data_IF_857622817106
#
_entry.id   IF_857622817106
#
_cell.length_a   1.000
_cell.length_b   1.000
_cell.length_c   1.000
_cell.angle_alpha   90.00
_cell.angle_beta   90.00
_cell.angle_gamma   90.00
#
_symmetry.space_group_name_H-M   'P 1'
#
loop_
_entity.id
_entity.type
_entity.pdbx_description
1 polymer ?
#
# COMPACT_ATOMS: atom_id res chain seq x y z
N UNK A 1 20.95 -21.59 -51.07
CA UNK A 1 21.51 -20.64 -50.21
C UNK A 1 20.84 -19.71 -49.86
N UNK A 2 19.62 -19.11 -50.43
CA UNK A 2 19.11 -17.53 -50.06
C UNK A 2 18.10 -17.97 -48.84
N UNK A 3 17.65 -19.51 -48.83
CA UNK A 3 16.55 -19.85 -47.56
C UNK A 3 17.47 -20.16 -46.64
N UNK A 4 18.17 -21.18 -46.55
CA UNK A 4 19.26 -21.28 -45.42
C UNK A 4 19.74 -20.29 -44.64
N UNK A 5 20.31 -18.97 -45.16
CA UNK A 5 20.69 -18.05 -44.66
C UNK A 5 19.41 -16.87 -43.52
N UNK A 6 17.96 -17.11 -44.24
CA UNK A 6 17.45 -16.27 -43.66
C UNK A 6 16.92 -17.06 -42.38
N UNK A 7 16.67 -18.20 -42.64
CA UNK A 7 16.39 -18.85 -41.16
C UNK A 7 17.41 -19.26 -40.32
N UNK A 8 19.01 -19.11 -40.74
CA UNK A 8 19.56 -18.68 -39.61
C UNK A 8 19.69 -17.45 -38.80
N UNK A 9 19.62 -16.32 -40.07
CA UNK A 9 19.11 -15.03 -39.58
C UNK A 9 18.21 -14.96 -38.65
N UNK A 10 17.05 -15.25 -38.89
CA UNK A 10 15.85 -15.68 -37.71
C UNK A 10 15.77 -16.37 -36.56
N UNK A 11 17.07 -17.44 -36.70
CA UNK A 11 17.39 -17.99 -35.39
C UNK A 11 18.36 -17.26 -34.79
N UNK A 12 18.99 -17.30 -35.31
CA UNK A 12 20.17 -15.95 -34.43
C UNK A 12 19.52 -14.34 -34.01
N UNK A 13 18.37 -14.28 -34.73
CA UNK A 13 17.58 -12.58 -33.94
C UNK A 13 16.71 -13.29 -32.91
N UNK A 14 16.55 -14.60 -32.92
CA UNK A 14 15.43 -15.06 -32.04
C UNK A 14 16.15 -15.03 -30.54
N UNK A 15 17.83 -15.23 -30.39
CA UNK A 15 18.49 -15.06 -29.29
C UNK A 15 18.83 -14.21 -29.13
N UNK A 16 18.33 -13.01 -29.39
CA UNK A 16 18.46 -11.40 -29.23
C UNK A 16 17.24 -11.01 -28.39
N UNK A 17 16.13 -11.87 -28.14
CA UNK A 17 14.50 -11.49 -27.16
C UNK A 17 15.85 -11.62 -26.31
N UNK A 18 15.70 -10.30 -25.48
CA UNK A 18 15.67 -10.19 -23.78
C UNK A 18 14.94 -11.19 -23.09
N UNK A 19 15.05 -12.22 -22.81
CA UNK A 19 14.62 -13.07 -21.25
C UNK A 19 13.99 -12.57 -20.00
N UNK A 20 12.96 -12.08 -20.14
CA UNK A 20 12.65 -11.13 -18.60
C UNK A 20 12.40 -12.04 -17.60
N UNK A 21 13.63 -12.34 -17.07
CA UNK A 21 13.57 -13.82 -16.02
C UNK A 21 12.61 -12.65 -14.86
N UNK A 22 11.48 -12.92 -14.74
CA UNK A 22 10.64 -12.73 -13.35
C UNK A 22 11.16 -13.18 -12.22
N UNK A 23 11.38 -13.14 -10.96
CA UNK A 23 12.18 -13.28 -9.75
C UNK A 23 10.91 -13.34 -8.14
N UNK A 24 10.60 -14.56 -8.10
CA UNK A 24 9.86 -14.43 -6.88
C UNK A 24 10.74 -14.70 -5.67
N UNK A 25 11.19 -13.16 -4.43
CA UNK A 25 11.39 -14.10 -3.73
C UNK A 25 10.26 -14.33 -2.32
N UNK A 26 10.33 -15.33 -1.47
CA UNK A 26 9.47 -15.68 -0.53
C UNK A 26 9.94 -15.35 1.16
N UNK A 27 9.47 -14.65 1.75
CA UNK A 27 9.69 -14.49 3.18
C UNK A 27 8.28 -14.94 4.36
N UNK A 28 8.95 -15.95 4.89
CA UNK A 28 7.81 -16.15 6.03
C UNK A 28 8.68 -16.73 7.26
N UNK A 29 7.72 -17.09 8.19
CA UNK A 29 8.39 -17.74 9.48
C UNK A 29 9.73 -18.28 9.41
N UNK A 30 10.21 -19.31 8.43
CA UNK A 30 11.28 -20.13 8.64
C UNK A 30 12.21 -19.35 7.92
N UNK A 31 11.93 -17.92 7.74
CA UNK A 31 13.01 -16.51 7.06
C UNK A 31 13.27 -15.94 8.46
N UNK A 32 12.92 -16.25 9.54
CA UNK A 32 12.95 -14.96 10.48
C UNK A 32 11.91 -14.26 10.89
N UNK A 33 10.55 -14.21 10.27
CA UNK A 33 9.49 -13.22 10.15
C UNK A 33 8.89 -13.83 11.51
N UNK A 34 8.00 -13.28 12.24
CA UNK A 34 7.39 -13.02 13.65
C UNK A 34 6.20 -13.79 13.27
N UNK A 35 5.71 -13.62 12.52
CA UNK A 35 4.05 -14.09 12.01
C UNK A 35 3.83 -14.34 10.50
N UNK A 36 3.44 -15.16 10.34
CA UNK A 36 2.83 -15.13 8.92
C UNK A 36 1.65 -14.18 8.72
N UNK A 37 1.04 -13.75 9.65
CA UNK A 37 0.04 -12.91 9.38
C UNK A 37 0.54 -11.24 9.25
N UNK A 38 0.97 -10.87 7.94
CA UNK A 38 1.78 -9.77 7.99
C UNK A 38 0.26 -8.80 7.59
N UNK A 39 0.39 -7.20 7.96
CA UNK A 39 -0.73 -6.56 7.62
C UNK A 39 -0.34 -5.39 7.01
N UNK A 40 0.87 -4.58 6.96
CA UNK A 40 1.71 -3.52 6.19
C UNK A 40 2.60 -3.91 6.17
N UNK A 41 3.42 -3.10 5.57
CA UNK A 41 5.11 -2.94 5.32
C UNK A 41 5.45 -1.46 4.70
N UNK A 42 6.44 -0.82 5.17
CA UNK A 42 6.98 0.21 4.36
C UNK A 42 8.38 0.59 4.88
N UNK A 43 8.79 1.28 3.71
CA UNK A 43 10.48 1.19 4.33
C UNK A 43 10.94 2.73 4.49
N UNK A 44 11.78 2.49 5.51
CA UNK A 44 12.52 3.73 6.07
C UNK A 44 13.68 4.42 5.47
N UNK A 45 13.95 5.59 6.05
CA UNK A 45 15.01 6.54 5.72
C UNK A 45 16.72 5.81 5.00
N UNK A 46 17.02 4.41 6.32
CA UNK A 46 17.59 3.68 5.83
C UNK A 46 18.06 2.54 5.13
N UNK A 47 16.91 2.38 4.25
CA UNK A 47 16.76 1.58 2.81
C UNK A 47 15.71 0.00 4.43
N UNK A 48 15.97 0.14 5.34
CA UNK A 48 15.10 -0.81 6.19
C UNK A 48 13.73 -1.20 6.05
N UNK A 49 13.30 -2.48 5.74
CA UNK A 49 12.00 -2.57 5.74
C UNK A 49 11.12 -3.36 6.79
N UNK A 50 10.37 -2.30 7.13
CA UNK A 50 9.20 -2.39 7.84
C UNK A 50 8.03 -3.52 7.93
N UNK A 51 7.78 -4.09 8.76
CA UNK A 51 6.43 -5.06 8.60
C UNK A 51 6.01 -5.17 9.68
N UNK A 52 4.40 -5.11 9.67
CA UNK A 52 3.63 -5.21 10.87
C UNK A 52 3.17 -6.44 10.49
N UNK A 53 3.05 -7.57 11.28
CA UNK A 53 2.69 -8.12 12.02
C UNK A 53 1.37 -8.33 13.44
N UNK A 54 0.61 -9.89 13.01
CA UNK A 54 -0.11 -9.70 14.61
C UNK A 54 0.80 -10.04 15.36
N UNK A 55 2.26 -10.14 15.65
CA UNK A 55 2.97 -10.53 16.95
C UNK A 55 3.61 -9.20 16.98
N UNK A 56 3.73 -8.27 16.34
CA UNK A 56 4.24 -7.06 16.38
C UNK A 56 5.46 -6.15 15.03
N UNK A 57 6.25 -5.48 15.20
CA UNK A 57 6.40 -5.19 14.48
C UNK A 57 8.20 -5.80 14.14
N UNK A 58 8.44 -6.22 12.72
CA UNK A 58 9.88 -6.73 12.13
C UNK A 58 10.68 -5.58 11.23
N UNK A 59 11.56 -5.30 12.01
CA UNK A 59 12.78 -4.81 11.13
C UNK A 59 13.47 -5.55 10.34
N UNK A 60 13.47 -5.55 8.64
CA UNK A 60 14.04 -6.37 7.96
C UNK A 60 15.48 -6.06 7.13
N UNK A 61 16.65 -6.30 7.22
CA UNK A 61 18.16 -5.70 6.75
C UNK A 61 18.05 -6.15 5.74
N UNK A 62 17.55 -7.14 4.73
CA UNK A 62 18.12 -7.88 3.43
C UNK A 62 18.60 -9.08 4.26
N UNK A 63 19.05 -9.51 5.44
CA UNK A 63 19.44 -10.75 6.10
C UNK A 63 19.15 -11.56 7.09
N UNK A 64 18.65 -10.28 8.11
CA UNK A 64 17.99 -10.62 9.48
C UNK A 64 17.06 -9.82 9.93
N UNK A 65 16.11 -10.44 10.74
CA UNK A 65 15.02 -9.73 11.42
C UNK A 65 15.40 -9.27 12.87
N UNK A 66 14.91 -7.85 13.39
CA UNK A 66 14.80 -7.30 14.14
C UNK A 66 13.21 -7.24 14.73
N UNK A 67 12.82 -7.67 15.96
CA UNK A 67 11.48 -7.70 16.20
C UNK A 67 11.43 -6.60 17.45
N UNK A 68 10.25 -6.09 17.50
CA UNK A 68 9.68 -5.34 18.32
C UNK A 68 8.33 -4.88 18.59
N UNK A 69 7.92 -4.72 19.85
CA UNK A 69 6.58 -5.06 20.55
C UNK A 69 6.19 -3.47 20.74
N UNK A 70 5.01 -3.19 20.69
CA UNK A 70 4.49 -2.38 21.08
C UNK A 70 3.60 -2.35 22.11
N UNK A 71 4.03 -1.54 23.13
CA UNK A 71 3.00 -1.35 24.57
C UNK A 71 2.18 -0.79 24.46
N UNK A 72 1.08 -1.61 24.30
CA UNK A 72 -0.84 -1.07 24.10
C UNK A 72 -1.03 -1.35 25.68
N UNK A 73 -1.25 -0.52 26.62
CA UNK A 73 -1.51 -0.18 27.86
C UNK A 73 -3.17 -1.34 27.44
N UNK A 74 -3.43 -1.43 28.42
CA UNK A 74 -4.53 -2.84 28.71
C UNK A 74 -5.77 -2.24 28.22
N UNK A 75 -5.74 -1.99 27.04
CA UNK A 75 -7.24 -1.59 26.00
C UNK A 75 -7.99 -2.71 25.42
N UNK A 76 -9.07 -3.46 26.18
CA UNK A 76 -9.93 -4.40 25.11
C UNK A 76 -9.67 -4.39 23.96
N UNK A 77 -9.50 -3.41 23.75
CA UNK A 77 -9.84 -3.16 21.63
C UNK A 77 -8.82 -3.28 21.40
N UNK A 78 -7.17 -3.65 21.82
CA UNK A 78 -6.15 -4.10 21.22
C UNK A 78 -6.33 -5.62 20.67
N UNK A 79 -7.69 -6.20 21.10
CA UNK A 79 -8.01 -7.36 20.52
C UNK A 79 -7.84 -7.42 18.58
N UNK A 80 -7.86 -6.07 18.22
CA UNK A 80 -8.39 -6.11 16.54
C UNK A 80 -6.83 -5.98 15.81
N UNK A 81 -5.83 -6.61 15.95
CA UNK A 81 -4.76 -6.55 14.95
C UNK A 81 -4.69 -5.81 13.53
N UNK A 82 -5.89 -6.22 13.19
CA UNK A 82 -6.05 -6.47 11.79
C UNK A 82 -6.64 -4.90 11.26
N UNK A 83 -6.42 -3.72 12.52
CA UNK A 83 -6.86 -2.38 12.23
C UNK A 83 -5.66 -1.94 11.78
N UNK A 84 -4.55 -2.17 11.80
CA UNK A 84 -3.28 -0.88 11.85
C UNK A 84 -2.66 -0.95 10.40
N UNK A 85 -1.63 0.20 10.83
CA UNK A 85 -1.60 0.13 9.20
C UNK A 85 -0.25 1.22 9.81
N UNK A 86 0.90 0.75 8.70
CA UNK A 86 2.48 1.50 8.72
C UNK A 86 1.92 3.02 7.79
N UNK A 87 2.46 3.89 8.61
CA UNK A 87 3.03 5.50 7.19
C UNK A 87 4.23 5.55 7.46
N UNK A 88 4.40 6.45 6.49
CA UNK A 88 6.19 7.37 6.52
C UNK A 88 5.67 8.74 6.78
N UNK A 89 6.35 9.56 7.18
CA UNK A 89 6.38 10.83 7.28
C UNK A 89 7.19 11.41 6.34
N UNK A 90 7.01 12.67 6.09
CA UNK A 90 8.54 13.27 4.19
C UNK A 90 10.18 12.73 5.08
N UNK A 91 10.17 12.50 5.89
CA UNK A 91 11.11 12.44 6.96
C UNK A 91 11.94 10.58 6.65
N UNK A 92 10.54 9.80 6.33
CA UNK A 92 10.64 8.66 5.92
C UNK A 92 10.69 7.56 7.14
N UNK A 93 10.35 8.79 8.76
CA UNK A 93 9.94 8.10 10.06
C UNK A 93 8.66 7.21 9.59
N UNK A 94 8.87 6.06 10.68
CA UNK A 94 8.20 4.88 10.78
C UNK A 94 6.79 5.29 11.90
N UNK A 95 5.90 5.22 11.33
CA UNK A 95 4.68 5.55 12.26
C UNK A 95 3.83 3.89 12.11
N UNK A 96 3.48 3.46 13.16
CA UNK A 96 2.07 2.43 13.03
C UNK A 96 0.97 3.50 13.40
N UNK A 97 -0.34 3.15 12.96
CA UNK A 97 -1.60 4.08 13.61
C UNK A 97 -2.66 2.94 13.77
N UNK A 98 -3.73 2.90 14.35
CA UNK A 98 -4.18 1.77 14.64
C UNK A 98 -5.92 2.23 14.35
N UNK A 99 -6.58 1.34 14.73
CA UNK A 99 -8.43 1.67 14.73
C UNK A 99 -8.53 1.74 15.97
N UNK A 100 -7.56 1.39 16.76
CA UNK A 100 -7.88 1.16 18.29
C UNK A 100 -7.77 2.61 18.92
N UNK A 101 -7.18 3.59 18.11
CA UNK A 101 -6.89 4.82 18.57
C UNK A 101 -5.12 5.06 18.55
N UNK A 102 -4.53 4.15 19.11
CA UNK A 102 -3.01 4.63 19.56
C UNK A 102 -2.57 5.05 18.20
N UNK A 103 -0.90 5.75 18.32
CA UNK A 103 -0.43 6.22 17.31
C UNK A 103 1.29 5.82 18.14
N UNK A 104 1.71 5.04 17.19
CA UNK A 104 3.35 5.11 17.98
C UNK A 104 4.35 5.33 16.87
N UNK A 105 5.46 5.91 17.31
CA UNK A 105 6.26 6.48 16.79
C UNK A 105 8.03 6.09 16.60
N UNK A 106 8.37 5.72 15.66
CA UNK A 106 9.96 4.89 15.84
C UNK A 106 10.46 5.85 16.19
N UNK A 107 11.42 5.63 17.20
CA UNK A 107 12.23 7.02 17.94
C UNK A 107 13.98 6.19 17.49
N UNK A 108 14.34 6.81 16.32
CA UNK A 108 15.88 6.19 15.91
C UNK A 108 16.94 5.88 17.02
N UNK A 109 17.13 7.24 17.85
CA UNK A 109 17.91 7.26 19.38
C UNK A 109 18.02 6.48 20.22
N UNK A 110 16.37 5.59 20.47
CA UNK A 110 15.98 4.63 21.49
C UNK A 110 15.64 3.47 20.55
N UNK A 111 15.98 2.93 19.56
CA UNK A 111 15.16 2.20 18.47
C UNK A 111 14.09 1.35 19.13
N UNK A 112 13.32 2.03 19.26
CA UNK A 112 12.09 1.51 19.82
C UNK A 112 10.82 2.53 19.55
N UNK A 113 10.00 2.10 18.90
CA UNK A 113 8.27 2.72 19.23
C UNK A 113 8.22 3.16 20.60
N UNK A 114 7.82 4.66 20.64
CA UNK A 114 7.25 5.41 21.78
C UNK A 114 5.83 5.96 21.24
N UNK A 115 4.78 5.48 22.29
CA UNK A 115 3.65 5.99 22.06
C UNK A 115 3.34 8.09 22.11
N UNK A 116 2.90 8.22 20.60
CA UNK A 116 2.83 9.64 20.32
C UNK A 116 1.61 10.29 20.73
N UNK A 117 0.38 9.71 20.44
CA UNK A 117 -0.90 9.91 20.72
C UNK A 117 -1.76 8.68 21.05
N UNK A 118 -2.55 9.12 21.80
CA UNK A 118 -3.98 8.10 22.65
C UNK A 118 -5.04 9.13 22.42
N UNK A 119 -5.78 8.62 21.23
CA UNK A 119 -7.34 9.46 20.82
C UNK A 119 -7.80 9.72 21.49
N UNK A 120 -8.49 8.14 22.50
CA UNK A 120 -9.34 8.01 23.60
C UNK A 120 -8.74 8.74 24.62
N UNK A 121 -7.59 8.53 25.20
CA UNK A 121 -7.37 9.36 26.30
C UNK A 121 -7.42 10.86 25.94
N UNK A 122 -7.51 11.44 24.89
CA UNK A 122 -7.58 13.30 24.67
C UNK A 122 -9.01 13.12 24.31
N UNK A 123 -9.69 12.40 24.16
CA UNK A 123 -11.20 12.65 23.77
C UNK A 123 -11.68 11.89 24.73
N UNK A 124 -12.33 11.48 26.07
CA UNK A 124 -12.49 10.87 26.29
C UNK A 124 -14.33 10.61 25.90
N UNK A 125 -15.10 11.43 25.56
CA UNK A 125 -16.39 11.21 25.24
C UNK A 125 -16.56 10.29 24.09
N UNK A 126 -15.43 9.93 23.48
CA UNK A 126 -15.13 8.81 22.25
C UNK A 126 -15.61 7.21 22.77
N UNK A 127 -15.09 6.97 24.21
CA UNK A 127 -15.03 6.43 25.09
C UNK A 127 -14.77 4.77 24.20
N UNK A 128 -15.96 3.81 23.23
CA UNK A 128 -15.90 2.93 22.32
C UNK A 128 -16.09 2.85 21.00
N UNK A 129 -16.54 4.56 20.36
CA UNK A 129 -16.89 4.92 19.09
C UNK A 129 -15.69 4.05 18.33
N UNK A 130 -16.19 3.42 17.19
CA UNK A 130 -15.27 2.61 16.43
C UNK A 130 -14.95 3.16 15.44
N UNK A 131 -13.48 3.40 15.11
CA UNK A 131 -13.11 4.24 14.28
C UNK A 131 -13.52 3.20 13.23
N UNK A 132 -13.90 4.30 11.86
CA UNK A 132 -14.42 3.67 10.61
C UNK A 132 -12.85 3.71 9.86
N UNK A 133 -12.18 4.91 9.59
CA UNK A 133 -10.77 5.00 8.78
C UNK A 133 -9.84 5.88 9.75
N UNK A 134 -8.55 5.50 9.59
CA UNK A 134 -7.50 6.53 9.57
C UNK A 134 -6.52 6.76 8.73
N UNK A 135 -5.86 7.46 8.55
CA UNK A 135 -5.31 7.99 7.73
C UNK A 135 -4.32 9.25 7.90
N UNK A 136 -3.14 9.21 6.92
CA UNK A 136 -2.11 10.00 7.37
C UNK A 136 -1.73 10.70 5.91
N UNK A 137 -1.93 11.52 6.06
CA UNK A 137 -1.06 12.88 5.22
C UNK A 137 0.28 12.85 5.26
N UNK A 138 0.75 13.53 3.55
CA UNK A 138 2.26 14.13 3.70
C UNK A 138 2.58 15.27 4.83
N UNK A 139 1.99 15.96 5.73
CA UNK A 139 2.11 16.58 6.78
C UNK A 139 2.13 16.32 8.01
N UNK A 140 1.82 14.98 7.93
CA UNK A 140 1.79 14.23 8.98
C UNK A 140 0.80 14.43 10.15
N UNK A 141 -0.63 14.82 9.40
CA UNK A 141 -1.42 14.77 10.27
C UNK A 141 -1.97 13.55 9.90
N UNK A 142 -2.55 13.10 11.34
CA UNK A 142 -3.44 11.87 11.10
C UNK A 142 -4.60 11.70 11.22
N UNK A 143 -5.22 11.39 10.88
CA UNK A 143 -6.92 11.32 10.74
C UNK A 143 -7.40 10.54 11.09
N UNK A 144 -8.83 10.41 12.14
CA UNK A 144 -9.30 9.61 12.69
C UNK A 144 -10.66 9.97 12.46
N UNK A 145 -11.28 9.36 11.81
CA UNK A 145 -12.76 9.04 11.34
C UNK A 145 -13.53 8.14 12.33
N UNK A 146 -14.50 8.48 12.89
CA UNK A 146 -15.64 8.18 13.81
C UNK A 146 -16.87 8.10 12.70
N UNK A 147 -18.20 7.03 13.41
CA UNK A 147 -19.20 7.71 13.01
C UNK A 147 -20.43 8.96 13.51
N UNK A 148 -19.52 10.00 14.03
CA UNK A 148 -20.45 10.62 14.61
C UNK A 148 -19.06 11.73 13.95
N UNK A 149 -17.86 12.03 13.74
CA UNK A 149 -16.88 13.31 14.18
C UNK A 149 -15.73 12.99 13.34
N UNK A 150 -15.07 13.26 13.07
CA UNK A 150 -13.73 13.16 12.27
C UNK A 150 -12.59 14.02 13.44
N UNK A 151 -11.22 13.53 13.62
CA UNK A 151 -10.32 14.07 14.87
C UNK A 151 -9.01 13.90 13.75
N UNK A 152 -7.87 14.95 14.40
CA UNK A 152 -6.50 15.40 13.79
C UNK A 152 -5.69 15.12 14.53
N UNK A 153 -4.72 14.78 14.74
CA UNK A 153 -3.44 14.84 15.40
C UNK A 153 -2.35 14.95 14.19
N UNK A 154 -1.67 16.36 14.99
CA UNK A 154 -0.65 16.43 14.13
C UNK A 154 0.22 17.13 14.92
N UNK A 155 1.27 15.76 14.73
CA UNK A 155 2.97 15.57 15.75
C UNK A 155 3.54 16.79 15.33
N UNK A 156 4.19 17.45 14.56
CA UNK A 156 4.72 18.79 14.53
C UNK A 156 4.41 20.02 15.27
N UNK A 157 2.96 20.34 15.17
CA UNK A 157 2.75 21.41 15.52
C UNK A 157 2.20 20.88 17.28
N UNK A 158 2.16 19.61 17.12
CA UNK A 158 1.74 19.46 18.84
C UNK A 158 -0.15 19.50 19.02
N UNK A 159 -0.38 19.70 17.93
CA UNK A 159 -2.16 19.60 18.20
C UNK A 159 -3.00 18.52 17.94
N UNK A 160 -4.06 18.78 18.58
CA UNK A 160 -5.57 17.77 18.26
C UNK A 160 -6.25 17.95 18.36
N UNK A 161 -7.64 18.06 17.39
CA UNK A 161 -8.51 18.82 17.76
C UNK A 161 -9.71 17.92 16.44
N UNK A 162 -10.95 17.66 17.33
CA UNK A 162 -12.34 17.72 16.40
C UNK A 162 -12.63 18.45 15.59
N UNK A 163 -12.74 17.92 13.98
CA UNK A 163 -12.96 18.97 12.98
C UNK A 163 -14.21 19.61 13.16
N UNK A 164 -14.70 20.37 12.21
CA UNK A 164 -15.66 21.41 12.52
C UNK A 164 -16.04 22.13 11.12
N UNK A 165 -16.62 21.92 9.87
CA UNK A 165 -18.26 20.91 10.64
C UNK A 165 -18.09 19.73 10.52
N UNK A 166 -18.79 18.70 11.20
CA UNK A 166 -18.86 17.13 10.86
C UNK A 166 -19.32 17.03 9.75
N UNK A 167 -18.70 16.31 9.55
CA UNK A 167 -19.35 14.85 8.31
C UNK A 167 -20.10 14.42 8.96
N UNK A 168 -21.48 13.96 8.83
CA UNK A 168 -22.11 12.79 9.37
C UNK A 168 -22.21 11.65 9.22
N UNK A 169 -21.57 11.29 7.88
CA UNK A 169 -21.86 10.16 7.19
C UNK A 169 -20.25 9.05 7.60
N UNK A 170 -20.53 7.94 7.52
CA UNK A 170 -19.62 7.02 8.07
C UNK A 170 -18.33 7.18 6.83
N UNK A 171 -17.36 7.82 7.24
CA UNK A 171 -16.10 7.79 6.05
C UNK A 171 -15.14 6.46 6.78
N UNK A 172 -15.34 5.87 4.83
CA UNK A 172 -14.69 4.88 4.83
C UNK A 172 -13.27 4.85 4.51
N UNK A 173 -12.76 5.96 3.52
CA UNK A 173 -11.59 6.15 2.93
C UNK A 173 -11.44 7.51 2.66
N UNK A 174 -10.19 7.61 2.94
CA UNK A 174 -9.49 9.17 2.80
C UNK A 174 -8.15 9.55 1.58
N UNK A 175 -8.16 10.31 0.67
CA UNK A 175 -6.97 10.28 -0.18
C UNK A 175 -6.82 11.90 -0.17
N UNK A 176 -5.40 12.16 -0.06
CA UNK A 176 -4.82 13.29 -0.39
C UNK A 176 -5.05 13.76 -1.61
N UNK A 177 -5.72 14.86 -1.83
CA UNK A 177 -5.06 15.71 -3.60
C UNK A 177 -4.06 16.12 -3.32
N UNK A 178 -4.05 17.30 -3.17
CA UNK A 178 -2.94 18.37 -2.58
C UNK A 178 -2.79 18.97 -1.09
N UNK A 179 -1.83 20.09 -0.54
CA UNK A 179 -1.63 20.56 0.66
C UNK A 179 -3.14 21.09 0.75
N UNK A 180 -3.76 20.11 2.12
CA UNK A 180 -5.08 20.52 2.93
C UNK A 180 -6.12 20.39 1.88
N UNK A 181 -6.16 19.42 0.88
CA UNK A 181 -7.29 19.25 0.22
C UNK A 181 -7.34 17.52 0.13
N UNK A 182 -8.26 17.21 0.25
CA UNK A 182 -8.77 15.60 0.80
C UNK A 182 -9.80 15.46 -0.21
N UNK A 183 -10.26 13.77 -0.53
CA UNK A 183 -11.21 13.49 -0.92
C UNK A 183 -11.61 12.35 0.32
N UNK A 184 -12.71 12.80 0.56
CA UNK A 184 -13.13 11.61 1.37
C UNK A 184 -14.53 10.44 1.04
N UNK A 185 -14.48 9.34 1.34
CA UNK A 185 -15.37 8.50 0.56
C UNK A 185 -16.64 7.97 1.97
N UNK A 186 -17.81 7.93 1.66
CA UNK A 186 -18.77 7.57 2.52
C UNK A 186 -19.29 5.94 1.32
N UNK A 187 -19.94 5.69 1.60
CA UNK A 187 -20.35 4.21 0.91
C UNK A 187 -21.47 4.67 -0.59
N UNK A 188 -21.69 5.93 -0.56
CA UNK A 188 -22.36 6.52 -1.35
C UNK A 188 -22.28 7.72 -1.61
N UNK A 189 -21.16 8.79 -1.33
CA UNK A 189 -21.03 9.68 -1.51
C UNK A 189 -19.55 9.82 -1.08
N UNK A 190 -18.77 10.90 -2.22
CA UNK A 190 -17.74 11.64 -1.80
C UNK A 190 -17.89 12.96 -1.20
N UNK A 191 -16.74 13.38 -0.82
CA UNK A 191 -16.72 15.05 -0.36
C UNK A 191 -15.25 15.58 -0.65
N UNK A 192 -15.21 16.27 -1.41
CA UNK A 192 -14.04 17.13 -1.48
C UNK A 192 -14.17 18.07 -0.42
N UNK A 193 -13.08 18.26 0.40
CA UNK A 193 -12.82 19.02 1.35
C UNK A 193 -11.67 19.96 1.23
N UNK A 194 -11.64 20.84 2.23
CA UNK A 194 -9.96 21.72 1.99
C UNK A 194 -10.11 21.94 3.67
N UNK A 195 -8.89 21.64 4.15
CA UNK A 195 -8.27 22.00 5.76
C UNK A 195 -8.22 22.94 5.62
N UNK A 196 -8.67 24.08 6.85
CA UNK A 196 -7.91 25.45 6.76
C UNK A 196 -7.45 25.34 8.91
N UNK A 197 -6.89 25.28 9.03
CA UNK A 197 -6.33 24.97 10.56
C UNK A 197 -7.07 24.13 10.91
N UNK A 198 -8.39 24.62 12.46
CA UNK A 198 -9.14 23.22 12.78
C UNK A 198 -10.30 23.09 12.30
N UNK A 199 -10.44 23.35 11.07
CA UNK A 199 -11.93 23.68 10.39
C UNK A 199 -11.91 23.34 8.96
N UNK A 200 -12.82 22.60 8.78
CA UNK A 200 -13.29 22.13 7.05
C UNK A 200 -13.98 23.19 6.62
N UNK A 201 -13.26 23.81 5.71
CA UNK A 201 -13.89 24.27 4.40
C UNK A 201 -13.98 23.79 3.06
N UNK A 202 -15.30 24.82 2.58
CA UNK A 202 -15.17 24.20 1.21
C UNK A 202 -15.91 23.01 1.11
N UNK A 203 -16.53 22.34 1.73
CA UNK A 203 -17.05 20.73 1.32
C UNK A 203 -17.68 20.97 0.05
N UNK A 204 -17.48 20.07 -0.65
CA UNK A 204 -18.52 19.61 -1.56
C UNK A 204 -19.02 18.56 -1.46
N UNK A 205 -20.22 17.91 -1.79
CA UNK A 205 -20.79 16.79 -2.21
C UNK A 205 -20.61 16.09 -3.67
N UNK A 206 -20.19 14.80 -3.72
CA UNK A 206 -20.37 14.42 -5.11
C UNK A 206 -21.09 13.50 -4.89
N UNK A 207 -22.05 13.48 -5.67
CA UNK A 207 -22.60 12.05 -6.25
C UNK A 207 -22.43 11.69 -7.29
N UNK A 208 -21.54 10.40 -7.59
CA UNK A 208 -21.26 10.03 -8.44
C UNK A 208 -22.75 9.23 -9.07
N UNK A 209 -23.34 9.10 -10.35
CA UNK A 209 -24.31 8.45 -10.90
C UNK A 209 -23.84 6.60 -10.95
N UNK A 210 -24.36 5.54 -10.78
CA UNK A 210 -24.60 4.45 -10.47
C UNK A 210 -23.40 4.21 -9.70
N UNK A 211 -22.92 4.83 -8.72
CA UNK A 211 -21.28 4.65 -7.67
C UNK A 211 -22.03 3.99 -6.51
N UNK A 212 -22.21 2.82 -5.62
CA UNK A 212 -22.78 2.48 -4.65
C UNK A 212 -21.44 1.56 -3.95
N UNK A 213 -21.51 1.43 -2.63
CA UNK A 213 -20.67 0.50 -1.70
C UNK A 213 -19.46 0.89 -2.65
N UNK A 214 -18.77 2.21 -2.18
CA UNK A 214 -17.73 2.46 -2.33
C UNK A 214 -16.67 2.22 -1.24
N UNK A 215 -15.25 1.45 -1.46
CA UNK A 215 -14.86 0.84 -0.62
C UNK A 215 -13.44 1.39 -0.89
N UNK A 216 -12.67 1.69 -1.91
CA UNK A 216 -11.67 2.58 -1.76
C UNK A 216 -11.27 3.71 -2.88
N UNK A 217 -10.84 4.80 -2.24
CA UNK A 217 -10.03 5.93 -3.19
C UNK A 217 -8.91 5.67 -3.35
N UNK A 218 -7.88 6.49 -4.68
CA UNK A 218 -7.17 6.65 -4.59
C UNK A 218 -6.86 7.86 -5.49
N UNK A 219 -6.61 9.20 -5.03
CA UNK A 219 -6.47 10.25 -6.04
C UNK A 219 -4.84 9.94 -6.55
N UNK A 220 -5.14 10.11 -7.97
CA UNK A 220 -3.30 10.17 -8.83
C UNK A 220 -3.50 11.42 -9.18
N UNK A 221 -2.18 12.46 -8.78
CA UNK A 221 -2.11 13.83 -8.82
C UNK A 221 -1.97 14.47 -10.17
N UNK A 222 -0.67 13.45 -10.90
CA UNK A 222 -0.43 13.71 -11.96
C UNK A 222 -1.67 14.09 -12.95
N UNK A 223 -2.63 13.38 -12.72
CA UNK A 223 -3.55 13.07 -14.05
C UNK A 223 -4.68 13.83 -13.52
N UNK A 224 -4.52 14.21 -12.39
CA UNK A 224 -6.08 14.77 -11.45
C UNK A 224 -7.06 13.86 -11.67
N UNK A 225 -6.64 12.53 -11.32
CA UNK A 225 -8.16 11.70 -11.82
C UNK A 225 -8.04 10.70 -9.94
N UNK A 226 -9.61 10.64 -9.87
CA UNK A 226 -9.78 9.78 -8.42
C UNK A 226 -10.10 8.42 -8.89
N UNK A 227 -9.64 7.26 -8.39
CA UNK A 227 -9.90 5.52 -8.91
C UNK A 227 -10.36 5.66 -7.64
N UNK A 228 -11.36 4.66 -8.06
CA UNK A 228 -12.78 4.43 -7.62
C UNK A 228 -13.34 2.94 -7.31
N UNK A 229 -12.70 2.31 -6.29
CA UNK A 229 -13.04 0.73 -6.18
C UNK A 229 -14.61 0.71 -5.69
N UNK A 230 -15.39 0.10 -5.78
CA UNK A 230 -16.90 -0.22 -5.24
C UNK A 230 -17.05 -2.13 -5.04
N UNK A 231 -17.20 -1.76 -4.34
CA UNK A 231 -17.72 -3.78 -3.67
C UNK A 231 -18.71 -4.76 -4.59
N UNK A 232 -19.60 -3.80 -5.19
CA UNK A 232 -20.60 -4.98 -6.25
C UNK A 232 -20.63 -4.53 -7.64
N UNK A 233 -19.93 -3.57 -7.87
CA UNK A 233 -19.52 -2.92 -9.71
C UNK A 233 -18.75 -2.90 -9.89
N UNK A 234 -17.03 -2.40 -9.98
CA UNK A 234 -16.29 -2.32 -10.69
C UNK A 234 -15.06 -1.29 -10.41
N UNK A 235 -14.72 -0.52 -11.05
CA UNK A 235 -13.45 0.34 -10.84
C UNK A 235 -13.81 1.14 -11.68
N UNK A 236 -13.78 2.67 -11.20
CA UNK A 236 -14.15 3.64 -12.03
C UNK A 236 -12.90 5.08 -12.14
N UNK A 237 -12.91 5.37 -12.79
CA UNK A 237 -11.98 6.46 -13.10
C UNK A 237 -13.06 7.73 -13.08
N UNK A 238 -12.80 8.85 -12.14
CA UNK A 238 -13.29 10.20 -12.17
C UNK A 238 -12.00 11.18 -12.52
N UNK A 239 -12.43 11.73 -13.54
CA UNK A 239 -11.48 13.04 -14.15
C UNK A 239 -12.46 14.34 -13.19
N UNK A 240 -11.66 14.85 -12.30
CA UNK A 240 -11.71 16.04 -11.54
C UNK A 240 -12.32 17.31 -12.22
N UNK A 241 -11.16 17.20 -13.49
CA UNK A 241 -11.09 18.39 -14.10
C UNK A 241 -12.89 18.24 -15.28
N UNK A 242 -12.68 17.77 -15.50
CA UNK A 242 -13.69 17.27 -16.54
C UNK A 242 -15.07 16.97 -15.62
N UNK A 243 -15.20 16.39 -14.94
CA UNK A 243 -16.04 16.47 -14.32
C UNK A 243 -16.81 14.73 -15.00
N UNK A 244 -16.09 14.01 -15.57
CA UNK A 244 -16.34 12.73 -15.95
C UNK A 244 -16.32 11.77 -15.58
N UNK A 245 -16.97 10.59 -15.01
CA UNK A 245 -17.01 9.16 -14.76
C UNK A 245 -16.76 8.22 -15.63
N UNK A 246 -15.70 7.30 -15.58
CA UNK A 246 -15.48 6.05 -16.74
C UNK A 246 -15.55 4.89 -15.75
N UNK A 247 -15.62 4.07 -16.42
CA UNK A 247 -15.87 2.48 -15.95
C UNK A 247 -14.79 1.60 -16.70
N UNK A 248 -14.15 1.07 -15.92
CA UNK A 248 -13.28 -0.05 -16.55
C UNK A 248 -13.88 -1.43 -16.43
N UNK A 249 -15.22 -1.33 -17.15
CA UNK A 249 -15.69 -2.48 -17.84
C UNK A 249 -15.42 -3.81 -16.33
N UNK A 250 -15.92 -4.69 -16.42
CA UNK A 250 -16.49 -5.96 -15.65
C UNK A 250 -14.81 -6.74 -15.16
N UNK A 251 -13.92 -6.15 -15.20
CA UNK A 251 -12.67 -6.77 -15.30
C UNK A 251 -12.27 -6.92 -13.13
N UNK A 252 -12.61 -5.87 -12.56
CA UNK A 252 -12.81 -6.22 -11.30
C UNK A 252 -13.98 -6.20 -10.45
N UNK A 253 -15.01 -6.78 -11.41
CA UNK A 253 -16.55 -6.82 -10.56
C UNK A 253 -16.48 -7.79 -9.21
N UNK A 254 -17.09 -7.21 -8.11
CA UNK A 254 -17.16 -8.40 -6.72
C UNK A 254 -15.42 -8.34 -6.31
N UNK A 255 -14.09 -7.38 -6.54
CA UNK A 255 -13.20 -7.72 -6.02
C UNK A 255 -13.40 -6.55 -5.36
N UNK A 256 -12.78 -6.21 -4.13
CA UNK A 256 -12.79 -5.75 -3.09
C UNK A 256 -11.15 -4.91 -3.33
N UNK A 257 -10.72 -3.88 -3.15
CA UNK A 257 -9.30 -3.15 -3.20
C UNK A 257 -8.91 -3.07 -1.63
N UNK A 258 -7.28 -3.71 -1.78
CA UNK A 258 -6.87 -3.11 -0.22
C UNK A 258 -5.53 -2.20 -0.29
N UNK A 259 -5.43 -1.73 -1.55
CA UNK A 259 -4.09 -0.90 -1.42
C UNK A 259 -4.49 -0.15 -2.92
N UNK A 260 -3.75 0.93 -3.29
CA UNK A 260 -3.48 1.02 -4.37
C UNK A 260 -1.93 2.21 -4.27
N UNK A 261 -0.82 1.91 -5.25
CA UNK A 261 0.37 2.69 -4.90
C UNK A 261 0.47 2.87 -6.67
N UNK A 262 0.91 4.09 -6.99
CA UNK A 262 2.23 4.40 -7.82
C UNK A 262 2.78 3.63 -8.24
N UNK A 263 3.27 3.13 -9.70
CA UNK A 263 4.44 2.68 -10.04
C UNK A 263 5.92 3.40 -10.07
N UNK A 264 6.38 3.38 -9.55
CA UNK A 264 7.93 4.32 -9.61
C UNK A 264 8.72 3.90 -11.04
N UNK A 265 8.36 3.35 -11.85
CA UNK A 265 8.87 2.75 -13.07
C UNK A 265 8.22 3.03 -13.91
N UNK A 266 7.16 3.34 -14.77
CA UNK A 266 6.29 3.74 -15.04
C UNK A 266 5.16 5.26 -14.68
N UNK A 267 5.07 6.09 -15.61
CA UNK A 267 4.49 7.33 -15.16
C UNK A 267 2.59 6.96 -15.41
N UNK A 268 2.39 7.56 -14.58
CA UNK A 268 0.54 7.59 -14.83
C UNK A 268 0.38 5.79 -14.66
N UNK A 269 0.89 5.32 -14.07
CA UNK A 269 0.75 3.51 -14.05
C UNK A 269 0.27 3.13 -12.53
N UNK A 270 -0.75 2.91 -12.30
CA UNK A 270 -0.88 2.05 -10.71
C UNK A 270 -1.20 0.85 -10.69
N UNK A 271 -0.47 0.48 -9.42
CA UNK A 271 -0.69 -0.97 -9.11
C UNK A 271 -1.89 -1.08 -7.99
N UNK A 272 -2.62 -2.36 -8.17
CA UNK A 272 -4.00 -2.29 -7.62
C UNK A 272 -3.76 -3.53 -6.69
N UNK A 273 -3.73 -3.80 -5.23
CA UNK A 273 -3.60 -4.83 -4.27
C UNK A 273 -4.75 -5.46 -3.95
N UNK A 274 -5.74 -6.76 -4.01
CA UNK A 274 -6.96 -7.17 -4.68
C UNK A 274 -7.14 -7.79 -3.29
N UNK A 275 -8.47 -8.14 -3.04
CA UNK A 275 -9.00 -9.08 -2.02
C UNK A 275 -9.17 -10.96 -2.66
N UNK A 276 -8.19 -11.05 -3.49
CA UNK A 276 -8.84 -12.49 -3.67
C UNK A 276 -8.22 -12.69 -5.23
N UNK A 277 -7.74 -11.65 -5.98
CA UNK A 277 -7.54 -12.10 -7.58
C UNK A 277 -5.70 -11.04 -7.98
N UNK A 278 -4.89 -11.48 -6.99
CA UNK A 278 -3.52 -10.14 -7.22
C UNK A 278 -3.43 -9.08 -7.28
N UNK A 279 -2.82 -8.88 -8.06
CA UNK A 279 -2.69 -6.90 -8.22
C UNK A 279 -3.20 -7.66 -9.66
N UNK A 280 -3.69 -6.02 -9.83
CA UNK A 280 -3.74 -5.62 -11.16
C UNK A 280 -2.65 -4.06 -11.77
N UNK A 281 -2.45 -3.98 -12.83
CA UNK A 281 -1.66 -2.49 -13.49
C UNK A 281 -3.14 -1.75 -14.22
N UNK A 282 -2.89 -1.01 -13.75
CA UNK A 282 -3.89 0.26 -14.51
C UNK A 282 -3.04 1.50 -15.59
N UNK A 283 -3.09 1.48 -16.42
CA UNK A 283 -2.86 2.79 -17.04
C UNK A 283 -3.76 3.83 -17.43
N UNK A 284 -3.47 4.68 -16.46
CA UNK A 284 -4.28 6.04 -16.59
C UNK A 284 -4.23 6.62 -18.20
N UNK A 285 -3.55 6.84 -19.02
CA UNK A 285 -3.53 7.67 -20.34
C UNK A 285 -4.07 6.17 -20.79
N UNK A 286 -3.83 4.98 -20.99
CA UNK A 286 -4.39 4.12 -22.41
C UNK A 286 -5.76 3.78 -21.62
N UNK A 287 -6.29 4.03 -20.62
CA UNK A 287 -7.36 3.28 -20.02
C UNK A 287 -7.49 2.04 -19.62
N UNK A 288 -6.01 1.26 -19.45
CA UNK A 288 -6.16 -0.28 -19.58
C UNK A 288 -5.57 -0.68 -18.31
N UNK A 289 -6.74 -1.57 -17.91
CA UNK A 289 -6.54 -2.37 -16.96
C UNK A 289 -6.45 -4.10 -16.94
N UNK A 290 -4.83 -4.55 -16.53
CA UNK A 290 -4.86 -5.64 -16.46
C UNK A 290 -4.16 -6.41 -15.72
N UNK A 291 -4.34 -8.21 -15.07
CA UNK A 291 -3.92 -8.76 -14.30
C UNK A 291 -2.06 -8.27 -14.79
N UNK A 292 -1.47 -7.68 -13.21
CA UNK A 292 0.09 -7.85 -13.08
C UNK A 292 0.55 -9.42 -12.65
N UNK A 293 0.03 -9.60 -11.10
CA UNK A 293 0.85 -10.64 -10.65
C UNK A 293 -0.67 -11.48 -9.80
N UNK A 294 -0.37 -12.42 -10.19
CA UNK A 294 -1.50 -13.65 -9.72
C UNK A 294 -0.87 -15.00 -9.89
N UNK A 295 -1.62 -15.55 -8.64
CA UNK A 295 -1.30 -16.85 -8.56
C UNK A 295 -1.62 -18.05 -9.30
N UNK A 296 -0.39 -18.46 -10.09
CA UNK A 296 -0.26 -19.86 -11.35
C UNK A 296 0.42 -20.99 -10.41
N UNK A 297 -0.56 -22.07 -9.95
CA UNK A 297 -0.22 -22.96 -9.29
C UNK A 297 0.58 -24.04 -10.65
N UNK A 298 0.03 -23.90 -11.59
CA UNK A 298 1.52 -24.36 -12.63
C UNK A 298 2.48 -24.16 -12.98
N UNK A 299 2.92 -23.21 -12.50
CA UNK A 299 4.64 -22.26 -12.51
C UNK A 299 5.52 -22.06 -11.52
N UNK A 300 6.79 -22.86 -11.24
CA UNK A 300 7.83 -22.86 -9.74
C UNK A 300 7.48 -21.96 -9.59
N UNK A 301 8.18 -20.56 -10.36
CA UNK A 301 8.65 -19.61 -9.82
C UNK A 301 7.19 -18.26 -9.83
N UNK A 302 6.49 -18.21 -9.01
CA UNK A 302 5.16 -17.81 -9.24
C UNK A 302 5.13 -16.82 -7.81
N UNK A 303 3.85 -16.25 -8.00
CA UNK A 303 2.95 -15.38 -6.37
C UNK A 303 2.30 -16.62 -5.76
N UNK A 304 2.96 -16.61 -4.43
CA UNK A 304 2.31 -17.68 -3.52
C UNK A 304 0.85 -17.27 -2.77
N UNK A 305 -0.18 -16.78 -3.06
CA UNK A 305 -1.66 -16.48 -2.65
C UNK A 305 -1.73 -15.50 -4.18
N UNK A 306 -3.50 -15.04 -3.57
CA UNK A 306 -4.36 -13.99 -4.74
C UNK A 306 -4.89 -13.07 -3.40
N UNK A 307 -4.73 -13.02 -2.32
CA UNK A 307 -4.98 -12.62 -1.50
C UNK A 307 -4.29 -11.39 -0.61
N UNK A 308 -4.02 -10.27 -1.42
CA UNK A 308 -3.25 -9.37 -1.34
C UNK A 308 -3.19 -7.89 -0.61
N UNK A 309 -3.21 -8.03 0.92
CA UNK A 309 -3.55 -6.78 2.12
C UNK A 309 -2.54 -6.32 2.10
N UNK A 310 -1.58 -5.58 1.79
CA UNK A 310 -0.63 -4.33 1.26
C UNK A 310 0.05 -4.95 0.30
N UNK A 311 0.66 -3.95 -0.20
CA UNK A 311 1.78 -3.67 -1.46
C UNK A 311 2.50 -2.43 -1.12
N UNK A 312 3.99 -2.38 -1.58
CA UNK A 312 4.76 -1.97 -1.33
C UNK A 312 5.99 -1.91 -2.31
N UNK A 313 5.97 -0.87 -3.05
CA UNK A 313 7.17 -0.77 -3.83
C UNK A 313 8.39 -0.03 -3.40
N UNK A 314 9.55 -1.04 -2.88
CA UNK A 314 10.65 -0.13 -2.44
C UNK A 314 12.26 0.69 -3.41
N UNK A 315 12.98 1.11 -2.50
CA UNK A 315 13.39 2.06 -3.14
C UNK A 315 14.67 1.18 -4.06
N UNK A 316 14.69 0.08 -4.72
CA UNK A 316 15.61 -0.75 -5.61
C UNK A 316 14.50 -1.21 -6.33
N UNK A 317 12.92 -0.56 -6.18
CA UNK A 317 11.97 -0.60 -7.38
C UNK A 317 11.31 -2.58 -7.30
N UNK A 318 11.91 -2.97 -6.39
CA UNK A 318 10.90 -4.59 -5.82
C UNK A 318 9.57 -4.03 -5.61
N UNK A 319 8.67 -5.19 -5.93
CA UNK A 319 7.45 -5.01 -5.08
C UNK A 319 7.18 -6.15 -4.12
N UNK A 320 6.44 -5.79 -3.13
CA UNK A 320 7.05 -6.53 -1.88
C UNK A 320 5.52 -6.75 -1.99
N UNK A 321 4.44 -7.96 -1.76
CA UNK A 321 3.22 -8.08 -2.22
C UNK A 321 3.08 -9.16 -0.42
N UNK A 322 2.19 -8.38 0.43
CA UNK A 322 1.57 -9.09 0.98
C UNK A 322 0.43 -9.96 1.41
N UNK A 323 0.80 -11.09 1.31
CA UNK A 323 -0.23 -12.16 0.95
C UNK A 323 -0.82 -12.56 2.59
N UNK A 324 -2.01 -13.02 2.18
CA UNK A 324 -2.93 -13.59 3.93
C UNK A 324 -3.03 -14.81 2.91
N UNK A 325 -2.77 -16.11 3.74
CA UNK A 325 -2.28 -15.92 5.45
C UNK A 325 -0.49 -16.61 5.15
N UNK A 326 0.26 -16.19 3.78
CA UNK A 326 1.23 -16.59 3.66
C UNK A 326 2.55 -16.05 4.26
N UNK A 327 2.51 -15.00 4.16
CA UNK A 327 3.59 -13.88 4.22
C UNK A 327 3.91 -12.98 3.30
N UNK A 328 4.86 -12.96 2.79
CA UNK A 328 5.37 -12.05 1.96
C UNK A 328 6.23 -12.66 0.34
N UNK A 329 5.76 -11.92 -0.60
CA UNK A 329 6.01 -12.74 -1.70
C UNK A 329 6.89 -10.90 -2.59
N UNK A 330 7.94 -11.26 -2.62
CA UNK A 330 9.13 -9.68 -3.45
C UNK A 330 8.81 -10.50 -5.06
N UNK A 331 8.28 -9.47 -5.69
CA UNK A 331 8.63 -9.76 -7.05
C UNK A 331 9.88 -8.67 -7.43
N UNK A 332 10.42 -8.99 -8.35
CA UNK A 332 11.62 -8.32 -8.98
C UNK A 332 11.78 -8.39 -10.67
N UNK A 333 11.16 -7.85 -11.44
CA UNK A 333 11.65 -7.46 -12.73
C UNK A 333 12.98 -7.27 -13.21
N UNK A 334 13.90 -7.97 -13.64
CA UNK A 334 14.77 -8.86 -14.50
C UNK A 334 16.27 -8.56 -13.30
N UNK A 335 16.85 -9.40 -13.18
CA UNK A 335 18.18 -9.64 -13.47
C UNK A 335 18.81 -10.01 -14.70
N UNK A 336 19.63 -8.52 -15.31
CA UNK A 336 19.74 -9.04 -16.43
C UNK A 336 20.36 -10.57 -16.35
N UNK A 337 20.76 -11.78 -17.37
CA UNK A 337 20.90 -13.02 -16.89
C UNK A 337 22.86 -13.08 -16.92
N UNK A 338 23.74 -12.19 -17.24
CA UNK A 338 24.79 -12.30 -17.65
C UNK A 338 25.43 -11.88 -15.92
N UNK A 339 24.42 -10.91 -15.04
CA UNK A 339 25.01 -10.55 -13.35
C UNK A 339 24.79 -12.22 -12.73
N UNK A 340 23.11 -13.04 -12.79
CA UNK A 340 23.99 -13.95 -12.36
C UNK A 340 24.51 -15.15 -12.61
N UNK A 341 25.62 -15.11 -13.57
CA UNK A 341 26.85 -16.19 -14.52
C UNK A 341 27.70 -15.18 -14.05
N UNK A 342 28.00 -14.03 -13.26
CA UNK A 342 28.80 -13.63 -12.97
C UNK A 342 29.25 -13.87 -11.31
N UNK A 343 28.29 -13.47 -10.59
CA UNK A 343 27.81 -13.91 -9.06
C UNK A 343 27.94 -15.81 -9.02
N UNK A 344 27.60 -16.92 -10.13
CA UNK A 344 27.82 -18.13 -9.88
C UNK A 344 29.37 -18.22 -9.95
N UNK A 345 30.07 -17.80 -11.11
CA UNK A 345 31.27 -17.57 -11.50
C UNK A 345 32.21 -17.15 -10.56
N UNK A 346 32.32 -16.14 -9.54
CA UNK A 346 33.19 -15.52 -8.24
C UNK A 346 33.01 -16.44 -7.69
N UNK A 347 31.74 -17.18 -7.13
CA UNK A 347 31.45 -17.73 -6.08
C UNK A 347 32.10 -19.28 -6.28
N UNK A 348 32.21 -19.82 -7.80
CA UNK A 348 32.93 -21.10 -8.34
C UNK A 348 34.28 -21.09 -7.56
N UNK A 349 35.31 -20.01 -8.58
CA UNK A 349 36.63 -19.41 -8.26
C UNK A 349 36.85 -19.14 -7.23
N UNK A 350 36.13 -19.17 -5.97
CA UNK A 350 36.27 -19.05 -4.73
C UNK A 350 36.78 -19.97 -3.88
N UNK A 351 35.96 -21.19 -4.63
CA UNK A 351 35.98 -22.49 -3.94
C UNK A 351 37.18 -23.41 -4.89
N UNK A 352 37.93 -23.00 -5.54
CA UNK A 352 39.06 -23.57 -6.78
C UNK A 352 40.30 -22.60 -5.57
N UNK A 353 40.45 -22.14 -4.88
CA UNK A 353 41.57 -20.96 -4.53
C UNK A 353 41.32 -21.70 -2.67
N UNK A 354 40.80 -22.24 -2.40
CA UNK A 354 41.09 -23.03 -0.69
C UNK A 354 41.52 -24.70 -0.75
N UNK A 355 42.56 -24.69 -1.46
CA UNK A 355 42.85 -26.35 -1.19
C UNK A 355 44.57 -26.25 -1.24
#
# INVERSE_FOLDING_TARGET
MKRTTLIITCLLLSFFLPLQAQIFEYIDMDNGLSSRRVLSIQQDKQNYIWILTHKGLDRYNGKQFKHYQLHRCNNPLSFYPNLNFLYTDKDNTIWEVGKDGFVFRYDEQRDSFQLAFDLRATFPALKKAPISSVYMDSEANIWFCTNQSQYIYNYHQSKNYQLSPVISDKIICITQAEKNKYYLASEHLLYEVQLKGEQLTEIKKIQLPNVHLIDHIYYHSPTKQLIINTLLDKLFIYDIEEEQLESMGNSMKDIGVNKIIPSKKEKDVLLIATDGDGVYKLDLKQLTLNHFLKEDTRKPNKMNGSIIKDIYMDSANRIWNVIYPTGITIYTEKYPAYEWFMHSAITLIRWQTTV
#
